data_IF_593735439408
#
_entry.id   IF_593735439408
#
_cell.length_a   1.000
_cell.length_b   1.000
_cell.length_c   1.000
_cell.angle_alpha   90.00
_cell.angle_beta   90.00
_cell.angle_gamma   90.00
#
_symmetry.space_group_name_H-M   'P 1'
#
loop_
_entity.id
_entity.type
_entity.pdbx_description
1 polymer ?
#
# COMPACT_ATOMS: atom_id res chain seq x y z
N UNK A 1 -72.25 -1.18 -29.29
CA UNK A 1 -71.88 -0.98 -27.49
C UNK A 1 -71.87 -2.23 -26.69
N UNK A 2 -70.75 -2.41 -26.53
CA UNK A 2 -70.26 -3.16 -25.01
C UNK A 2 -69.02 -3.28 -24.99
N UNK A 3 -68.01 -2.56 -24.61
CA UNK A 3 -66.85 -2.88 -23.74
C UNK A 3 -66.30 -4.15 -23.69
N UNK A 4 -64.74 -4.55 -23.00
CA UNK A 4 -63.95 -4.66 -21.87
C UNK A 4 -64.30 -5.73 -21.67
N UNK A 5 -63.04 -7.00 -22.06
CA UNK A 5 -62.39 -7.33 -21.02
C UNK A 5 -61.67 -8.63 -21.59
N UNK A 6 -60.38 -8.41 -22.43
CA UNK A 6 -59.29 -8.62 -22.91
C UNK A 6 -58.01 -8.44 -21.73
N UNK A 7 -58.61 -9.22 -20.58
CA UNK A 7 -57.44 -9.11 -19.98
C UNK A 7 -55.76 -9.79 -20.21
N UNK A 8 -55.14 -9.13 -20.86
CA UNK A 8 -53.70 -9.49 -21.50
C UNK A 8 -53.14 -9.48 -19.93
N UNK A 9 -52.94 -11.81 -19.98
CA UNK A 9 -51.93 -11.98 -18.86
C UNK A 9 -50.44 -11.75 -19.36
N UNK A 10 -50.37 -10.57 -19.37
CA UNK A 10 -49.05 -10.47 -19.38
C UNK A 10 -48.10 -10.39 -17.67
N UNK A 11 -47.66 -12.10 -17.97
CA UNK A 11 -46.80 -12.72 -16.83
C UNK A 11 -45.48 -12.08 -17.28
N UNK A 12 -45.27 -10.58 -16.06
CA UNK A 12 -44.06 -10.24 -15.80
C UNK A 12 -43.44 -11.45 -15.20
N UNK A 13 -42.18 -12.07 -16.06
CA UNK A 13 -40.83 -12.59 -15.71
C UNK A 13 -40.04 -11.76 -14.88
N UNK A 14 -40.44 -11.18 -13.89
CA UNK A 14 -39.67 -10.45 -12.81
C UNK A 14 -38.27 -11.76 -12.65
N UNK A 15 -37.08 -11.69 -13.39
CA UNK A 15 -36.03 -12.35 -13.21
C UNK A 15 -35.52 -12.21 -11.54
N UNK A 16 -36.32 -12.70 -10.59
CA UNK A 16 -35.72 -12.38 -9.52
C UNK A 16 -34.17 -13.11 -9.24
N UNK A 17 -33.43 -12.03 -9.52
CA UNK A 17 -31.87 -12.69 -9.11
C UNK A 17 -32.36 -13.42 -7.53
N UNK A 18 -31.56 -14.68 -7.35
CA UNK A 18 -31.35 -15.08 -6.07
C UNK A 18 -31.39 -14.23 -5.42
N UNK A 19 -31.69 -13.79 -3.84
CA UNK A 19 -30.71 -12.75 -2.92
C UNK A 19 -29.84 -13.47 -2.57
N UNK A 20 -29.24 -14.71 -2.65
CA UNK A 20 -28.33 -15.17 -1.60
C UNK A 20 -26.89 -15.21 -2.96
N UNK A 21 -27.25 -15.13 -4.23
CA UNK A 21 -26.14 -14.76 -4.94
C UNK A 21 -25.05 -13.45 -4.71
N UNK A 22 -26.29 -12.39 -4.79
CA UNK A 22 -26.09 -11.05 -4.09
C UNK A 22 -25.09 -10.94 -2.59
N UNK A 23 -25.45 -11.58 -1.87
CA UNK A 23 -25.22 -11.22 -0.41
C UNK A 23 -23.33 -12.15 -0.62
N UNK A 24 -23.06 -13.30 -1.36
CA UNK A 24 -21.91 -13.76 -1.82
C UNK A 24 -21.40 -13.50 -2.23
N UNK A 25 -21.35 -12.52 -3.51
CA UNK A 25 -21.12 -11.41 -4.36
C UNK A 25 -20.41 -9.94 -3.39
N UNK A 26 -21.20 -9.60 -2.46
CA UNK A 26 -20.73 -8.75 -1.71
C UNK A 26 -19.61 -9.44 -0.41
N UNK A 27 -19.92 -10.40 0.28
CA UNK A 27 -18.93 -10.92 1.07
C UNK A 27 -17.74 -11.55 0.30
N UNK A 28 -17.56 -11.80 -0.69
CA UNK A 28 -16.22 -11.96 -1.53
C UNK A 28 -15.77 -11.04 -1.68
N UNK A 29 -16.43 -9.53 -1.90
CA UNK A 29 -15.83 -8.19 -2.58
C UNK A 29 -15.41 -7.53 -0.94
N UNK A 30 -15.94 -7.67 0.23
CA UNK A 30 -15.65 -7.16 1.54
C UNK A 30 -14.24 -7.66 1.96
N UNK A 31 -14.12 -9.36 1.30
CA UNK A 31 -12.89 -10.14 2.11
C UNK A 31 -11.90 -10.03 0.91
N UNK A 32 -11.77 -9.39 -0.08
CA UNK A 32 -11.04 -8.80 -0.86
C UNK A 32 -10.50 -7.68 -0.51
N UNK A 33 -11.43 -6.78 -0.18
CA UNK A 33 -10.69 -5.09 0.31
C UNK A 33 -9.95 -5.32 1.58
N UNK A 34 -10.87 -6.47 2.37
CA UNK A 34 -9.59 -6.71 3.37
C UNK A 34 -8.26 -6.92 3.94
N UNK A 35 -8.26 -8.35 2.60
CA UNK A 35 -7.20 -8.80 2.41
C UNK A 35 -5.89 -7.19 1.93
N UNK A 36 -6.19 -6.68 0.90
CA UNK A 36 -5.74 -6.02 0.35
C UNK A 36 -5.47 -4.82 1.71
N UNK A 37 -6.34 -3.72 2.11
CA UNK A 37 -5.81 -3.25 3.52
C UNK A 37 -4.69 -3.79 4.57
N UNK A 38 -5.06 -5.10 5.14
CA UNK A 38 -4.26 -5.87 5.95
C UNK A 38 -2.99 -5.92 4.84
N UNK A 39 -2.93 -6.61 4.22
CA UNK A 39 -1.57 -6.29 3.17
C UNK A 39 -0.95 -4.88 2.73
N UNK A 40 -1.26 -3.80 2.89
CA UNK A 40 -1.25 -2.50 2.81
C UNK A 40 0.01 -1.76 3.85
N UNK A 41 -1.08 -2.26 4.92
CA UNK A 41 -0.83 -1.84 6.42
C UNK A 41 0.27 -2.67 7.07
N UNK A 42 0.37 -3.63 6.56
CA UNK A 42 1.67 -4.80 6.62
C UNK A 42 2.74 -4.39 5.79
N UNK A 43 2.93 -3.57 4.91
CA UNK A 43 3.93 -2.99 4.03
C UNK A 43 4.44 -1.61 4.38
N UNK A 44 3.39 -1.46 5.44
CA UNK A 44 3.47 0.20 5.67
C UNK A 44 4.41 0.27 6.88
N UNK A 45 4.18 -1.22 8.00
CA UNK A 45 5.18 -1.12 8.67
C UNK A 45 6.83 -1.60 8.88
N UNK A 46 6.67 -2.03 7.62
CA UNK A 46 8.28 -2.43 6.91
C UNK A 46 8.75 -1.46 6.03
N UNK A 47 7.62 -0.10 5.84
CA UNK A 47 8.39 0.93 5.00
C UNK A 47 8.75 1.69 6.23
N UNK A 48 8.39 1.79 7.07
CA UNK A 48 8.45 2.72 8.35
C UNK A 48 9.27 2.01 8.88
N UNK A 49 9.89 0.82 9.03
CA UNK A 49 11.22 0.48 9.71
C UNK A 49 11.91 1.00 8.75
N UNK A 50 12.58 0.94 7.20
CA UNK A 50 13.23 0.80 6.71
C UNK A 50 13.41 2.45 6.59
N UNK A 51 12.72 3.27 7.06
CA UNK A 51 12.95 4.56 6.96
C UNK A 51 14.17 5.09 7.83
N UNK A 52 14.41 3.91 9.01
CA UNK A 52 15.89 4.22 9.87
C UNK A 52 16.94 4.51 9.10
N UNK A 53 16.85 3.68 7.63
CA UNK A 53 18.02 3.86 6.86
C UNK A 53 18.24 5.08 6.47
N UNK A 54 17.37 6.05 6.26
CA UNK A 54 17.27 7.66 5.97
C UNK A 54 17.15 8.70 6.81
N UNK A 55 16.91 8.37 8.34
CA UNK A 55 17.04 9.10 8.70
C UNK A 55 18.31 9.80 9.38
N UNK A 56 18.99 10.67 9.62
CA UNK A 56 20.16 11.24 9.99
C UNK A 56 20.15 11.11 11.41
N UNK A 57 19.42 10.76 12.58
CA UNK A 57 19.35 10.10 13.50
C UNK A 57 20.21 9.30 13.96
N UNK A 58 21.79 9.17 14.10
CA UNK A 58 22.43 8.35 14.74
C UNK A 58 22.11 8.36 16.37
N UNK A 59 21.50 7.28 16.73
CA UNK A 59 20.79 7.14 18.16
C UNK A 59 19.76 8.05 18.58
N UNK A 60 18.87 6.76 19.57
CA UNK A 60 17.96 7.20 20.62
C UNK A 60 16.63 6.75 20.27
N UNK A 61 15.93 5.63 19.84
CA UNK A 61 14.60 5.12 20.06
C UNK A 61 14.66 4.10 20.64
N UNK A 62 14.49 4.03 22.05
CA UNK A 62 13.80 2.89 22.80
C UNK A 62 12.26 3.27 22.91
N UNK A 63 11.20 2.55 22.51
CA UNK A 63 9.81 2.83 22.83
C UNK A 63 9.48 2.26 24.13
N UNK A 64 10.66 1.74 24.69
CA UNK A 64 10.06 0.97 25.96
C UNK A 64 11.08 1.51 27.12
N UNK A 65 11.85 2.41 27.25
CA UNK A 65 12.65 3.02 28.69
C UNK A 65 13.78 2.55 28.61
N UNK A 66 14.00 1.20 28.45
CA UNK A 66 15.16 0.32 28.21
C UNK A 66 16.04 0.98 27.11
N UNK A 67 17.67 1.56 27.77
CA UNK A 67 18.27 2.40 26.81
C UNK A 67 18.82 0.93 25.96
N UNK A 68 18.81 0.53 24.72
CA UNK A 68 20.55 0.00 24.32
C UNK A 68 21.16 1.20 23.82
N UNK A 69 22.43 1.52 24.75
CA UNK A 69 23.51 2.37 24.02
C UNK A 69 23.87 1.46 23.35
N UNK A 70 23.61 2.06 21.56
CA UNK A 70 24.14 1.61 20.24
C UNK A 70 24.93 2.75 20.27
N UNK A 71 26.47 2.37 20.70
CA UNK A 71 27.62 3.10 19.68
C UNK A 71 27.47 2.90 18.48
N UNK A 72 26.48 3.85 17.54
CA UNK A 72 26.28 3.89 16.40
C UNK A 72 27.63 4.21 15.36
N UNK A 73 28.47 4.91 16.32
CA UNK A 73 30.13 5.12 15.29
C UNK A 73 30.74 4.20 14.39
N UNK A 74 30.60 3.26 15.10
CA UNK A 74 31.18 1.68 15.29
C UNK A 74 30.38 0.46 13.96
N UNK A 75 28.94 0.61 13.66
CA UNK A 75 28.39 0.20 13.20
C UNK A 75 27.33 0.75 11.47
N UNK A 76 27.51 -0.31 10.89
CA UNK A 76 26.67 0.16 9.36
C UNK A 76 24.95 0.51 9.95
N UNK A 77 24.72 1.52 8.88
CA UNK A 77 23.17 1.46 9.30
C UNK A 77 22.11 0.27 9.43
N UNK A 78 22.73 -0.58 8.26
CA UNK A 78 22.42 -1.91 8.65
C UNK A 78 22.53 -2.95 9.52
N UNK A 79 23.63 -2.76 10.17
CA UNK A 79 23.77 -3.61 11.53
C UNK A 79 23.03 -3.03 12.62
N UNK A 80 23.00 -1.44 12.70
CA UNK A 80 22.15 -0.84 13.66
C UNK A 80 20.72 -1.45 13.32
N UNK A 81 20.33 -1.13 12.04
CA UNK A 81 18.74 -1.81 12.18
C UNK A 81 18.36 -3.15 12.67
N UNK A 82 19.31 -3.65 11.85
CA UNK A 82 19.16 -5.47 12.51
C UNK A 82 18.73 -5.58 14.05
N UNK A 83 19.94 -5.03 14.71
CA UNK A 83 19.72 -4.87 16.23
C UNK A 83 18.95 -4.47 16.81
N UNK A 84 18.52 -3.37 16.14
CA UNK A 84 16.75 -2.41 16.94
C UNK A 84 16.01 -3.10 16.51
N UNK A 85 15.65 -3.95 15.17
CA UNK A 85 13.93 -4.18 14.73
C UNK A 85 14.33 -5.52 14.77
N UNK A 86 15.49 -6.82 15.17
CA UNK A 86 15.25 -8.11 15.08
C UNK A 86 15.36 -8.76 14.06
N UNK A 87 15.59 -7.67 12.81
CA UNK A 87 15.22 -8.23 11.57
C UNK A 87 16.47 -7.91 10.54
N UNK A 88 16.72 -8.01 9.49
CA UNK A 88 17.58 -7.59 8.22
C UNK A 88 16.41 -6.45 6.77
N UNK A 89 16.86 -5.43 7.43
CA UNK A 89 16.47 -4.45 6.13
C UNK A 89 16.22 -5.43 4.81
N UNK A 90 16.65 -6.23 4.66
CA UNK A 90 16.73 -7.11 3.13
C UNK A 90 15.31 -8.07 3.35
N UNK A 91 15.16 -8.15 4.39
CA UNK A 91 13.82 -9.31 4.70
C UNK A 91 12.42 -8.54 4.53
N UNK A 92 13.04 -7.08 4.95
CA UNK A 92 11.42 -6.26 5.38
C UNK A 92 11.16 -5.94 3.27
N UNK A 93 12.57 -5.61 2.97
CA UNK A 93 12.53 -4.98 1.60
C UNK A 93 11.83 -6.26 0.75
N UNK A 94 12.20 -7.57 0.68
CA UNK A 94 11.47 -8.99 0.43
C UNK A 94 9.97 -8.89 0.33
N UNK A 95 9.60 -8.89 1.76
CA UNK A 95 8.18 -9.09 2.19
C UNK A 95 7.45 -7.25 1.56
N UNK A 96 7.77 -6.51 1.54
CA UNK A 96 7.39 -5.29 0.33
C UNK A 96 7.19 -5.80 -0.66
N UNK A 97 8.22 -6.36 -1.40
CA UNK A 97 7.91 -6.54 -3.03
C UNK A 97 6.55 -8.00 -2.90
N UNK A 98 6.99 -8.71 -2.07
CA UNK A 98 6.18 -10.09 -2.06
C UNK A 98 4.47 -9.77 -2.35
N UNK A 99 4.49 -8.71 -0.88
CA UNK A 99 3.01 -7.64 -0.85
C UNK A 99 2.39 -7.23 -1.51
N UNK A 100 3.38 -6.48 -2.36
CA UNK A 100 3.01 -5.95 -3.66
C UNK A 100 2.61 -6.57 -4.80
N UNK A 101 2.96 -7.49 -5.05
CA UNK A 101 2.82 -8.44 -6.09
C UNK A 101 1.56 -9.66 -5.81
N UNK A 102 0.98 -9.79 -4.37
CA UNK A 102 0.05 -10.14 -3.99
C UNK A 102 -1.26 -9.59 -4.20
N UNK A 103 -1.12 -7.92 -3.66
CA UNK A 103 -1.61 -6.93 -3.84
C UNK A 103 -2.41 -7.06 -5.06
N UNK A 104 -1.10 -6.86 -6.47
CA UNK A 104 -1.76 -6.53 -7.32
C UNK A 104 -3.24 -6.96 -8.15
N UNK A 105 -3.32 -8.14 -7.47
CA UNK A 105 -4.51 -9.36 -8.23
C UNK A 105 -6.15 -8.59 -7.36
N UNK A 106 -5.42 -8.23 -6.45
CA UNK A 106 -6.98 -7.39 -5.01
C UNK A 106 -7.75 -6.88 -5.94
N UNK A 107 -7.32 -6.19 -7.02
CA UNK A 107 -8.28 -4.75 -8.13
C UNK A 107 -9.71 -5.03 -8.13
N UNK A 108 -10.23 -6.43 -8.19
CA UNK A 108 -11.23 -7.00 -9.22
C UNK A 108 -12.62 -5.86 -9.22
N UNK A 109 -13.51 -5.58 -10.37
CA UNK A 109 -14.26 -5.08 -10.19
C UNK A 109 -15.74 -4.75 -9.28
N UNK A 110 -15.61 -6.13 -8.66
CA UNK A 110 -17.17 -6.50 -7.47
C UNK A 110 -16.40 -5.27 -6.24
N UNK A 111 -14.86 -5.10 -5.85
CA UNK A 111 -14.21 -4.30 -5.00
C UNK A 111 -14.34 -2.83 -5.17
N UNK A 112 -15.24 -2.56 -6.59
CA UNK A 112 -15.23 -1.04 -6.86
C UNK A 112 -16.70 -0.51 -6.15
N UNK A 113 -17.44 -1.36 -5.40
CA UNK A 113 -18.41 -1.07 -4.49
C UNK A 113 -18.27 -0.38 -3.03
N UNK A 114 -18.17 1.17 -3.25
CA UNK A 114 -17.50 1.73 -1.89
C UNK A 114 -18.86 1.75 -0.90
N UNK A 115 -19.54 0.32 -0.58
CA UNK A 115 -20.67 0.56 0.41
C UNK A 115 -20.38 1.47 1.51
N UNK A 116 -20.28 2.12 1.62
CA UNK A 116 -20.37 3.01 3.29
C UNK A 116 -18.92 2.74 3.59
N UNK A 117 -18.09 2.85 3.01
CA UNK A 117 -16.81 2.87 3.98
C UNK A 117 -15.89 1.71 4.04
N UNK A 118 -16.26 0.74 3.63
CA UNK A 118 -15.56 -0.59 3.10
C UNK A 118 -14.28 0.05 2.46
N UNK A 119 -13.66 0.89 1.56
CA UNK A 119 -12.89 0.97 1.29
C UNK A 119 -12.21 2.41 1.06
N UNK A 120 -11.12 3.28 0.85
CA UNK A 120 -10.49 4.64 0.49
C UNK A 120 -9.99 4.75 -1.07
N UNK A 121 -10.12 3.16 -1.59
CA UNK A 121 -9.49 3.24 -3.36
C UNK A 121 -10.48 4.39 -3.66
N UNK A 122 -10.37 5.08 -4.43
CA UNK A 122 -11.04 5.84 -5.77
C UNK A 122 -11.18 5.21 -6.98
N UNK A 123 -13.00 5.25 -6.96
CA UNK A 123 -13.78 5.13 -8.09
C UNK A 123 -12.54 4.96 -9.52
N UNK A 124 -11.47 6.18 -9.45
CA UNK A 124 -10.63 6.04 -10.40
C UNK A 124 -10.04 4.88 -11.23
N UNK A 125 -9.96 4.25 -10.09
CA UNK A 125 -9.36 3.33 -10.74
C UNK A 125 -9.54 2.19 -11.41
N UNK A 126 -10.87 1.54 -11.22
CA UNK A 126 -11.50 1.02 -12.16
C UNK A 126 -12.01 1.68 -13.71
N UNK A 127 -12.16 3.41 -13.65
CA UNK A 127 -12.32 3.77 -14.63
C UNK A 127 -11.09 4.00 -15.75
N UNK A 128 -10.14 4.33 -14.96
CA UNK A 128 -8.50 4.07 -15.75
C UNK A 128 -7.69 3.26 -15.25
N UNK A 129 -8.10 1.71 -15.62
CA UNK A 129 -6.87 0.78 -14.93
C UNK A 129 -5.67 0.56 -15.43
N UNK A 130 -5.40 1.11 -16.70
CA UNK A 130 -4.37 1.55 -17.27
C UNK A 130 -3.00 2.24 -16.97
N UNK A 131 -3.69 3.11 -16.18
CA UNK A 131 -3.47 4.10 -15.59
C UNK A 131 -2.59 4.30 -14.18
N UNK A 132 -3.84 3.54 -13.60
CA UNK A 132 -3.46 2.65 -12.16
C UNK A 132 -2.75 1.56 -12.29
N UNK A 133 -2.29 0.89 -13.02
CA UNK A 133 -1.56 -0.33 -13.14
C UNK A 133 0.40 0.49 -13.58
N UNK A 134 -0.07 1.04 -14.06
CA UNK A 134 1.52 1.61 -14.36
C UNK A 134 2.03 2.46 -13.34
N UNK A 135 1.44 3.05 -12.42
CA UNK A 135 1.44 3.67 -10.87
C UNK A 135 1.83 2.73 -9.96
N UNK A 136 0.78 1.56 -9.82
CA UNK A 136 1.22 0.24 -9.34
C UNK A 136 3.09 -0.31 -9.74
N UNK A 137 2.87 -0.62 -10.59
CA UNK A 137 4.39 -1.13 -11.37
C UNK A 137 5.23 -0.77 -11.36
N UNK A 138 5.28 0.85 -11.25
CA UNK A 138 6.18 1.80 -11.01
C UNK A 138 6.95 1.39 -9.08
N UNK A 139 5.72 1.49 -8.56
CA UNK A 139 5.70 1.00 -7.13
C UNK A 139 6.36 -0.36 -6.68
N UNK A 140 6.13 -1.70 -7.62
CA UNK A 140 6.94 -3.11 -7.77
C UNK A 140 8.36 -2.95 -8.37
N UNK A 141 8.56 -2.32 -9.33
CA UNK A 141 9.76 -1.88 -9.63
C UNK A 141 10.80 -0.94 -8.73
N UNK A 142 10.53 -0.59 -7.79
CA UNK A 142 10.84 0.29 -6.71
C UNK A 142 11.16 -0.36 -5.28
N UNK A 143 10.01 -1.28 -5.52
CA UNK A 143 10.93 -2.45 -4.39
C UNK A 143 11.64 -3.45 -4.47
N UNK A 144 11.66 -3.58 -5.96
CA UNK A 144 12.87 -5.01 -6.38
C UNK A 144 13.80 -4.28 -6.25
N UNK A 145 14.08 -2.75 -6.89
CA UNK A 145 15.40 -2.00 -6.82
C UNK A 145 16.11 -2.09 -5.33
N UNK A 146 15.07 -1.47 -4.37
CA UNK A 146 15.24 -1.69 -3.35
C UNK A 146 16.21 -3.09 -2.38
N UNK A 147 15.69 -4.03 -2.98
CA UNK A 147 16.03 -5.29 -2.81
C UNK A 147 17.35 -5.56 -3.51
N UNK A 148 17.90 -5.13 -4.19
CA UNK A 148 18.95 -5.47 -5.12
C UNK A 148 19.80 -4.46 -4.64
N UNK A 149 19.66 -3.13 -4.10
CA UNK A 149 20.46 -1.99 -3.31
C UNK A 149 20.89 -2.48 -2.53
N UNK A 150 20.19 -3.05 -1.23
CA UNK A 150 20.06 -3.86 -0.35
C UNK A 150 20.79 -5.29 -0.32
N UNK A 151 21.06 -5.69 -1.39
CA UNK A 151 22.06 -7.02 -1.81
C UNK A 151 23.55 -6.43 -1.67
N UNK A 152 24.00 -4.95 -2.38
CA UNK A 152 25.23 -4.40 -2.81
C UNK A 152 26.07 -3.85 -1.77
N UNK A 153 25.55 -3.87 -0.86
CA UNK A 153 26.27 -3.47 0.22
C UNK A 153 26.69 -1.79 -0.11
N UNK A 154 26.10 -1.25 -0.45
CA UNK A 154 26.31 0.20 -0.88
C UNK A 154 24.94 1.14 -0.49
N UNK A 155 25.11 1.19 0.87
CA UNK A 155 24.11 1.92 1.81
C UNK A 155 23.63 3.82 0.78
N UNK A 156 24.42 4.23 0.56
CA UNK A 156 23.73 5.00 -0.40
C UNK A 156 22.73 4.47 -1.47
N UNK A 157 23.12 3.46 -2.21
CA UNK A 157 22.09 2.63 -3.35
C UNK A 157 20.66 2.70 -2.36
N UNK A 158 20.87 1.95 -1.04
CA UNK A 158 19.85 1.21 -0.52
C UNK A 158 18.54 2.69 0.29
N UNK A 159 19.83 3.93 0.26
CA UNK A 159 19.08 4.86 1.16
C UNK A 159 18.41 5.41 0.00
N UNK A 160 18.90 5.19 -1.70
CA UNK A 160 18.11 6.19 -2.29
C UNK A 160 16.69 5.65 -2.76
N UNK A 161 16.99 4.22 -2.76
CA UNK A 161 15.86 3.08 -3.28
C UNK A 161 14.65 3.24 -2.16
N UNK A 162 15.03 3.21 -0.83
CA UNK A 162 13.71 3.71 0.06
C UNK A 162 13.07 4.83 0.10
N UNK A 163 13.81 5.85 -0.30
CA UNK A 163 13.25 7.28 -0.74
C UNK A 163 12.97 7.10 -1.97
N UNK A 164 12.85 5.84 -3.03
CA UNK A 164 12.52 5.89 -4.32
C UNK A 164 10.85 5.56 -3.97
N UNK A 165 11.37 4.30 -3.36
CA UNK A 165 9.67 3.45 -2.93
C UNK A 165 9.04 3.92 -2.06
N UNK A 166 9.63 4.79 -1.48
CA UNK A 166 8.37 5.95 -0.28
C UNK A 166 7.70 6.89 -1.45
N UNK A 167 8.51 7.37 -2.62
CA UNK A 167 7.85 8.35 -3.28
C UNK A 167 6.50 8.05 -3.97
N UNK A 168 6.97 6.51 -5.04
CA UNK A 168 6.34 5.75 -5.76
C UNK A 168 5.06 5.26 -5.05
N UNK A 169 4.53 4.64 -4.14
CA UNK A 169 4.05 4.80 -2.93
C UNK A 169 2.97 6.13 -2.76
N UNK A 170 3.96 7.24 -2.64
CA UNK A 170 2.86 8.28 -2.44
C UNK A 170 1.99 9.12 -3.70
N UNK A 171 2.84 8.53 -4.91
CA UNK A 171 2.22 9.23 -6.42
C UNK A 171 1.12 8.24 -6.47
N UNK A 172 1.02 7.20 -6.37
CA UNK A 172 0.09 6.03 -6.40
C UNK A 172 -1.16 6.61 -5.41
N UNK A 173 -1.07 6.50 -4.33
CA UNK A 173 -1.63 7.55 -2.61
C UNK A 173 -2.68 8.84 -3.70
N UNK A 174 -1.83 9.81 -4.02
CA UNK A 174 -2.21 11.38 -4.36
C UNK A 174 -3.38 11.24 -5.02
N UNK A 175 -3.63 10.04 -6.17
CA UNK A 175 -4.51 9.77 -7.43
C UNK A 175 -5.72 9.15 -7.12
N UNK A 176 -5.52 7.90 -6.07
CA UNK A 176 -5.88 6.41 -6.39
C UNK A 176 -6.79 6.08 -4.65
N UNK A 177 -5.92 7.11 -3.80
CA UNK A 177 -6.69 6.83 -2.45
C UNK A 177 -7.29 7.85 -1.99
N UNK A 178 -8.36 7.96 -1.03
CA UNK A 178 -9.11 8.88 -0.38
C UNK A 178 -7.95 9.07 0.71
N UNK A 179 -6.95 10.46 0.67
CA UNK A 179 -6.33 10.84 1.62
C UNK A 179 -7.41 11.80 2.82
N UNK A 180 -6.66 11.14 4.21
CA UNK A 180 -8.12 11.36 5.05
C UNK A 180 -6.75 12.43 5.91
N UNK A 181 -6.96 13.65 7.30
CA UNK A 181 -5.98 14.38 7.80
C UNK A 181 -4.94 13.42 8.60
N UNK A 182 -5.66 12.50 8.83
CA UNK A 182 -4.67 11.19 9.73
C UNK A 182 -3.73 10.76 8.88
N UNK A 183 -4.37 10.36 7.43
CA UNK A 183 -3.25 9.73 6.69
C UNK A 183 -1.67 10.76 6.35
N UNK A 184 -2.10 12.15 6.12
CA UNK A 184 -1.30 13.45 5.47
C UNK A 184 -0.16 13.18 7.03
N UNK A 185 -0.66 12.89 8.27
CA UNK A 185 0.61 13.19 9.34
C UNK A 185 1.23 12.01 9.11
N UNK A 186 0.72 10.73 8.92
CA UNK A 186 1.40 9.27 8.87
C UNK A 186 2.53 9.41 7.43
N UNK A 187 1.56 9.47 6.16
CA UNK A 187 2.68 9.75 4.83
C UNK A 187 2.82 11.22 4.58
N UNK A 188 2.42 11.81 4.56
CA UNK A 188 3.05 13.31 4.84
C UNK A 188 4.29 13.89 5.42
N UNK A 189 4.28 13.31 6.35
CA UNK A 189 5.92 13.49 6.94
C UNK A 189 7.07 12.49 6.51
N UNK A 190 6.89 11.26 6.41
CA UNK A 190 7.48 9.98 6.13
C UNK A 190 7.29 9.81 4.36
N UNK A 191 6.89 10.08 3.47
CA UNK A 191 6.79 9.82 2.42
C UNK A 191 7.50 11.04 1.39
N UNK A 192 7.81 12.26 2.07
CA UNK A 192 8.08 13.46 1.09
C UNK A 192 9.11 14.27 0.98
N UNK A 193 10.24 13.55 0.98
CA UNK A 193 11.72 14.00 0.65
C UNK A 193 12.05 15.00 1.62
N UNK A 194 11.56 15.56 3.04
CA UNK A 194 11.92 15.79 4.22
C UNK A 194 13.38 15.10 4.66
N UNK A 195 13.77 13.79 4.31
CA UNK A 195 14.88 13.56 4.75
C UNK A 195 15.98 13.53 3.99
N UNK A 196 17.28 14.38 4.07
CA UNK A 196 18.99 14.71 3.79
C UNK A 196 18.86 13.39 2.64
N UNK A 197 18.84 12.53 2.75
CA UNK A 197 18.99 11.25 1.91
C UNK A 197 18.35 11.39 0.75
N UNK A 198 16.50 11.66 0.53
CA UNK A 198 15.94 12.01 -0.42
C UNK A 198 16.32 13.47 -1.18
N UNK A 199 17.09 14.16 -0.46
CA UNK A 199 17.55 15.27 -1.48
C UNK A 199 18.42 15.94 -2.41
N UNK A 200 17.49 15.85 -3.27
CA UNK A 200 19.05 15.54 -4.74
C UNK A 200 18.62 14.60 -5.94
N UNK A 201 17.88 13.81 -5.38
CA UNK A 201 17.21 12.80 -6.26
C UNK A 201 16.11 13.72 -7.76
N UNK A 202 17.33 14.10 -8.30
CA UNK A 202 16.47 14.35 -9.77
C UNK A 202 16.26 13.63 -10.75
N UNK A 203 14.86 14.11 -11.29
CA UNK A 203 14.21 13.21 -12.36
C UNK A 203 14.25 13.87 -13.44
#
# INVERSE_FOLDING_TARGET
MRYLCLFALALVLAATVPETATAQTAASGSETIDLRRESMAAMWQRLDRLSALITESRADVSATGEQIIVQPEQMSPTEVYALVHGTEPSTDARDIADLLDHVRTLWPSITNRGWHGATRAEPVIWVLPGVFQRYFDDTINASVSLVEALSSDDGPAAQRSVCQLSRTCGRCHSIFRRVTHGDLKVEGNGWTGNYAACRGLTF
#
